data_IF_768710199048
#
_entry.id   IF_768710199048
#
_cell.length_a   1.000
_cell.length_b   1.000
_cell.length_c   1.000
_cell.angle_alpha   90.00
_cell.angle_beta   90.00
_cell.angle_gamma   90.00
#
_symmetry.space_group_name_H-M   'P 1'
#
loop_
_entity.id
_entity.type
_entity.pdbx_description
1 polymer ?
#
# COMPACT_ATOMS: atom_id res chain seq x y z
N UNK A 1 22.54 -6.83 -13.57
CA UNK A 1 22.10 -7.31 -13.34
C UNK A 1 21.30 -6.74 -11.69
N UNK A 2 20.41 -7.34 -11.94
CA UNK A 2 19.50 -7.13 -10.65
C UNK A 2 19.77 -7.94 -9.32
N UNK A 3 19.50 -6.72 -8.26
CA UNK A 3 19.36 -7.73 -6.73
C UNK A 3 18.14 -8.10 -6.65
N UNK A 4 18.11 -9.10 -6.15
CA UNK A 4 17.11 -9.70 -5.53
C UNK A 4 16.45 -8.53 -4.57
N UNK A 5 15.55 -8.35 -4.54
CA UNK A 5 14.41 -7.34 -3.97
C UNK A 5 13.82 -7.75 -2.61
N UNK A 6 14.98 -7.45 -1.82
CA UNK A 6 14.69 -7.66 -0.34
C UNK A 6 13.36 -6.14 0.56
N UNK A 7 12.57 -5.94 -0.76
CA UNK A 7 11.35 -5.43 -0.55
C UNK A 7 10.27 -5.91 -0.96
N UNK A 8 8.94 -6.01 0.18
CA UNK A 8 7.83 -6.36 0.10
C UNK A 8 6.96 -5.26 -0.64
N UNK A 9 5.92 -5.49 -0.90
CA UNK A 9 4.69 -4.52 -1.96
C UNK A 9 3.47 -4.41 -0.67
N UNK A 10 3.18 -3.78 -0.49
CA UNK A 10 1.77 -3.48 0.07
C UNK A 10 0.64 -2.60 -0.30
N UNK A 11 -0.63 -3.35 -0.29
CA UNK A 11 -1.42 -2.04 -0.85
C UNK A 11 -2.74 -2.23 -0.02
N UNK A 12 -3.42 -1.25 -0.25
CA UNK A 12 -4.62 -1.00 0.19
C UNK A 12 -5.39 -0.52 -0.77
N UNK A 13 -6.95 -1.05 -0.93
CA UNK A 13 -8.06 -0.32 -1.86
C UNK A 13 -9.02 -0.04 -0.89
N UNK A 14 -9.42 1.45 -0.84
CA UNK A 14 -10.60 1.95 -0.47
C UNK A 14 -11.75 2.05 -0.98
N UNK A 15 -13.03 2.56 -0.59
CA UNK A 15 -13.77 2.86 -1.47
C UNK A 15 -13.77 4.25 -0.58
N UNK A 16 -13.91 5.84 -1.48
CA UNK A 16 -13.65 6.96 -1.06
C UNK A 16 -12.37 7.53 -0.93
N UNK A 17 -12.05 8.93 -1.33
CA UNK A 17 -10.97 9.42 -0.82
C UNK A 17 -10.50 9.43 0.53
N UNK A 18 -11.23 10.32 1.38
CA UNK A 18 -11.10 10.30 2.99
C UNK A 18 -10.33 9.04 3.43
N UNK A 19 -10.98 8.28 2.82
CA UNK A 19 -10.84 6.74 3.40
C UNK A 19 -9.30 6.29 3.37
N UNK A 20 -8.69 6.75 1.51
CA UNK A 20 -7.77 6.45 1.46
C UNK A 20 -6.35 7.47 1.93
N UNK A 21 -7.12 8.53 1.96
CA UNK A 21 -6.32 9.79 3.05
C UNK A 21 -5.51 8.81 4.44
N UNK A 22 -6.34 8.86 5.12
CA UNK A 22 -6.49 8.29 6.49
C UNK A 22 -5.54 6.62 6.14
N UNK A 23 -5.96 5.96 5.82
CA UNK A 23 -5.09 4.73 4.87
C UNK A 23 -3.85 5.05 5.12
N UNK A 24 -3.20 5.92 4.33
CA UNK A 24 -2.16 6.63 3.85
C UNK A 24 -1.08 7.36 5.05
N UNK A 25 -1.95 7.97 5.51
CA UNK A 25 -1.08 8.62 6.24
C UNK A 25 -1.28 7.48 8.03
N UNK A 26 -1.82 6.83 8.11
CA UNK A 26 -1.71 5.65 9.05
C UNK A 26 -0.65 4.71 8.68
N UNK A 27 -0.23 4.28 7.33
CA UNK A 27 0.73 4.12 6.92
C UNK A 27 2.09 4.52 7.38
N UNK A 28 2.21 5.31 6.79
CA UNK A 28 3.16 6.16 6.82
C UNK A 28 3.64 6.28 8.08
N UNK A 29 3.20 6.59 9.03
CA UNK A 29 3.02 7.09 10.50
C UNK A 29 3.42 5.68 11.45
N UNK A 30 2.73 4.44 11.25
CA UNK A 30 3.29 3.62 11.40
C UNK A 30 4.24 2.37 11.34
N UNK A 31 4.86 2.73 10.36
CA UNK A 31 6.30 2.18 10.05
C UNK A 31 6.68 2.70 8.44
N UNK A 32 8.26 2.73 8.75
CA UNK A 32 8.89 3.41 7.50
C UNK A 32 9.21 2.67 6.37
N UNK A 33 7.88 3.11 5.45
CA UNK A 33 7.49 2.68 3.81
C UNK A 33 7.76 3.67 3.04
N UNK A 34 7.61 3.55 1.98
CA UNK A 34 7.75 4.48 0.65
C UNK A 34 6.52 3.92 0.13
N UNK A 35 5.62 5.17 -0.42
CA UNK A 35 3.97 5.57 -1.08
C UNK A 35 4.84 5.39 -2.73
N UNK A 36 4.21 4.37 -2.94
CA UNK A 36 4.74 4.11 -4.72
C UNK A 36 3.82 4.66 -5.44
N UNK A 37 2.61 4.42 -5.17
CA UNK A 37 1.40 5.45 -6.10
C UNK A 37 0.14 5.07 -5.48
N UNK A 38 -0.39 5.97 -5.44
CA UNK A 38 -2.39 6.05 -5.23
C UNK A 38 -2.78 6.06 -6.47
N UNK A 39 -3.89 4.99 -7.02
CA UNK A 39 -4.05 5.27 -7.97
C UNK A 39 -5.78 5.11 -7.76
N UNK A 40 -6.75 6.04 -8.50
CA UNK A 40 -7.96 6.41 -8.23
C UNK A 40 -8.39 5.38 -9.69
N UNK A 41 -9.17 4.29 -9.16
CA UNK A 41 -9.68 3.63 -10.10
C UNK A 41 -11.74 3.69 -10.61
N UNK A 42 -12.09 4.36 -10.19
CA UNK A 42 -13.04 4.47 -10.62
C UNK A 42 -14.13 4.02 -9.65
N UNK A 43 -15.30 4.90 -9.91
CA UNK A 43 -16.45 4.36 -8.54
C UNK A 43 -16.14 4.72 -7.08
N UNK A 44 -15.16 5.72 -7.04
CA UNK A 44 -14.64 6.38 -5.63
C UNK A 44 -13.90 5.13 -5.02
N UNK A 45 -13.30 4.09 -5.81
CA UNK A 45 -12.17 3.06 -5.71
C UNK A 45 -10.98 3.90 -5.41
N UNK A 46 -10.28 3.73 -4.65
CA UNK A 46 -8.55 4.25 -4.30
C UNK A 46 -7.95 2.90 -4.04
N UNK A 47 -6.28 2.76 -4.88
CA UNK A 47 -5.15 1.97 -4.36
C UNK A 47 -4.37 2.65 -4.37
N UNK A 48 -4.08 2.73 -2.44
CA UNK A 48 -3.19 2.85 -2.40
C UNK A 48 -1.50 1.62 -2.63
N UNK A 49 -0.33 2.00 -2.95
CA UNK A 49 0.99 1.10 -2.98
C UNK A 49 2.07 1.06 -2.47
N UNK A 50 2.58 0.37 -1.33
CA UNK A 50 3.64 0.74 -0.74
C UNK A 50 4.65 -0.48 -0.92
N UNK A 51 5.96 0.10 -0.77
CA UNK A 51 6.88 -0.60 -0.18
C UNK A 51 7.71 -0.35 0.83
N UNK A 52 8.58 -1.76 1.28
CA UNK A 52 9.72 -1.76 2.28
C UNK A 52 9.70 -2.87 2.55
N UNK A 53 10.58 -3.09 3.72
CA UNK A 53 11.05 -4.31 4.37
C UNK A 53 9.76 -5.02 4.77
N UNK A 54 9.46 -6.45 4.73
CA UNK A 54 8.23 -7.12 5.13
C UNK A 54 7.76 -6.75 6.36
N UNK A 55 8.50 -6.40 7.67
CA UNK A 55 8.15 -6.35 8.84
C UNK A 55 7.27 -5.19 9.17
N UNK A 56 8.17 -4.11 8.15
CA UNK A 56 7.86 -2.47 8.12
C UNK A 56 6.21 -2.89 6.69
N UNK A 57 6.26 -3.31 6.22
CA UNK A 57 5.12 -3.05 5.11
C UNK A 57 3.82 -3.61 5.76
N UNK A 58 4.18 -5.18 6.22
CA UNK A 58 3.00 -5.74 7.09
C UNK A 58 2.35 -4.46 8.45
N UNK A 59 2.74 -4.00 9.23
CA UNK A 59 2.73 -2.73 10.59
C UNK A 59 1.82 -2.07 9.41
N UNK A 60 2.46 -1.41 8.45
CA UNK A 60 2.20 -0.14 7.84
C UNK A 60 0.60 -0.67 7.03
N UNK A 61 0.45 -1.97 6.63
CA UNK A 61 -0.99 -2.40 5.62
C UNK A 61 -2.26 -2.39 7.09
N UNK A 62 -1.21 -3.25 8.40
CA UNK A 62 -2.40 -3.15 9.00
C UNK A 62 -2.96 -2.18 9.53
N UNK A 63 -2.27 -1.56 10.02
CA UNK A 63 -2.67 0.05 10.21
C UNK A 63 -3.54 0.98 9.47
N UNK A 64 -3.03 0.67 7.72
CA UNK A 64 -3.31 1.81 7.20
C UNK A 64 -5.58 0.88 7.20
N UNK A 65 -5.43 -0.31 7.06
CA UNK A 65 -6.80 -1.21 6.61
C UNK A 65 -7.53 -0.64 8.11
N UNK A 66 -7.19 -0.40 9.65
CA UNK A 66 -7.73 0.00 10.25
C UNK A 66 -7.91 1.38 10.16
N UNK A 67 -7.08 2.25 9.43
CA UNK A 67 -7.46 3.99 9.63
C UNK A 67 -8.80 3.52 8.68
N UNK A 68 -8.27 3.42 7.27
CA UNK A 68 -9.60 3.33 6.39
C UNK A 68 -11.17 2.33 6.62
N UNK A 69 -11.19 1.50 7.58
CA UNK A 69 -12.44 1.20 8.18
C UNK A 69 -12.79 2.40 9.09
N UNK A 70 -12.29 3.15 9.95
CA UNK A 70 -12.65 4.04 10.76
C UNK A 70 -12.94 5.59 10.20
N UNK A 71 -12.75 5.21 8.50
CA UNK A 71 -13.04 6.49 7.86
C UNK A 71 -13.80 6.27 6.72
N UNK A 72 -14.21 5.38 6.28
CA UNK A 72 -14.80 4.96 5.20
C UNK A 72 -15.20 3.31 5.04
N UNK A 73 -14.74 3.10 3.66
CA UNK A 73 -14.99 1.17 3.72
C UNK A 73 -13.64 1.07 3.06
N UNK A 74 -12.83 -0.10 3.81
CA UNK A 74 -12.22 -0.98 2.99
C UNK A 74 -12.04 -1.67 2.11
N UNK A 75 -11.68 -1.87 0.59
CA UNK A 75 -12.21 -2.95 0.28
C UNK A 75 -11.33 -4.29 0.08
N UNK A 76 -9.57 -3.79 0.44
CA UNK A 76 -9.30 -4.69 0.14
C UNK A 76 -7.56 -4.41 1.01
N UNK A 77 -7.24 -5.28 1.37
CA UNK A 77 -5.55 -4.93 1.89
C UNK A 77 -4.28 -6.22 1.61
N UNK A 78 -4.07 -6.38 1.54
CA UNK A 78 -2.64 -7.58 1.16
C UNK A 78 -1.22 -6.89 1.03
N UNK A 79 -0.52 -7.98 1.04
CA UNK A 79 0.60 -7.88 1.34
C UNK A 79 1.31 -8.53 0.63
N UNK A 80 2.65 -8.68 -0.65
CA UNK A 80 3.38 -9.76 -0.88
C UNK A 80 4.59 -9.36 -0.25
N UNK A 81 5.12 -10.18 0.40
CA UNK A 81 6.27 -10.28 0.70
C UNK A 81 7.53 -10.62 -0.02
N UNK A 82 7.43 -10.84 -1.37
CA UNK A 82 8.70 -11.21 -1.98
C UNK A 82 7.97 -10.88 -3.38
N UNK A 83 7.97 -10.26 -4.39
CA UNK A 83 7.68 -9.95 -5.61
C UNK A 83 8.48 -9.97 -6.34
N UNK A 84 7.97 -10.27 -7.08
CA UNK A 84 8.96 -10.66 -8.46
C UNK A 84 9.07 -9.50 -9.14
N UNK A 85 10.86 -9.15 -9.53
CA UNK A 85 10.93 -8.11 -10.21
C UNK A 85 10.47 -7.32 -10.71
N UNK A 86 9.81 -8.29 -11.78
CA UNK A 86 8.56 -7.70 -13.33
C UNK A 86 7.20 -6.84 -12.60
N UNK A 87 7.38 -7.86 -11.52
CA UNK A 87 6.00 -7.08 -10.74
C UNK A 87 6.89 -5.53 -10.34
N UNK A 88 7.42 -5.54 -10.01
CA UNK A 88 8.02 -4.52 -8.68
C UNK A 88 7.94 -3.26 -9.96
N UNK A 89 8.99 -3.58 -10.98
CA UNK A 89 9.21 -2.62 -12.19
C UNK A 89 7.70 -1.98 -12.59
N UNK A 90 6.47 -2.51 -12.56
CA UNK A 90 5.42 -1.83 -12.98
C UNK A 90 4.97 -0.76 -12.24
N UNK A 91 5.27 -0.79 -10.84
CA UNK A 91 4.54 0.36 -10.05
C UNK A 91 6.17 1.11 -9.70
N UNK A 92 7.24 0.64 -9.88
CA UNK A 92 8.77 1.49 -9.81
C UNK A 92 8.53 2.35 -10.89
N UNK A 93 8.16 2.20 -11.94
CA UNK A 93 8.60 2.79 -13.72
C UNK A 93 7.29 4.24 -13.55
N UNK A 94 6.37 4.82 -12.28
CA UNK A 94 5.73 5.42 -12.36
C UNK A 94 6.84 6.78 -12.78
#
# INVERSE_FOLDING_TARGET
MSKPLNEALGMIETKGLISSIAATDAMTKAATVTILDQVAIGNAFVAIFVKGDVGSVRAAVDAGAAAAQQHGELISAHVIPRPEESVMRIFLAK
#
